data_IF_167596144571
#
_entry.id   IF_167596144571
#
_cell.length_a   1.000
_cell.length_b   1.000
_cell.length_c   1.000
_cell.angle_alpha   90.00
_cell.angle_beta   90.00
_cell.angle_gamma   90.00
#
_symmetry.space_group_name_H-M   'P 1'
#
loop_
_entity.id
_entity.type
_entity.pdbx_description
1 polymer ?
#
# COMPACT_ATOMS: atom_id res chain seq x y z
N UNK A 1 12.02 -15.53 -13.57
CA UNK A 1 13.28 -14.24 -12.89
C UNK A 1 13.59 -13.33 -13.68
N UNK A 2 14.13 -13.19 -15.15
CA UNK A 2 14.67 -12.58 -15.92
C UNK A 2 13.87 -11.40 -16.31
N UNK A 3 12.33 -11.39 -16.30
CA UNK A 3 12.13 -10.11 -16.30
C UNK A 3 11.95 -9.15 -15.15
N UNK A 4 12.22 -9.57 -14.08
CA UNK A 4 12.08 -8.95 -12.90
C UNK A 4 13.67 -7.96 -12.31
N UNK A 5 14.84 -8.85 -13.34
CA UNK A 5 16.23 -8.59 -12.99
C UNK A 5 15.86 -7.43 -14.16
N UNK A 6 15.16 -7.84 -15.28
CA UNK A 6 15.05 -6.45 -16.28
C UNK A 6 14.56 -5.53 -15.42
N UNK A 7 13.07 -5.72 -15.22
CA UNK A 7 12.78 -4.29 -14.55
C UNK A 7 13.59 -3.66 -13.46
N UNK A 8 14.48 -4.42 -12.50
CA UNK A 8 14.87 -3.58 -11.46
C UNK A 8 15.91 -3.39 -11.96
N UNK A 9 16.78 -3.39 -12.85
CA UNK A 9 18.06 -2.83 -13.60
C UNK A 9 17.53 -1.82 -14.31
N UNK A 10 16.56 -2.21 -15.00
CA UNK A 10 16.50 -0.85 -15.70
C UNK A 10 15.60 0.11 -14.57
N UNK A 11 15.21 0.42 -13.77
CA UNK A 11 15.01 1.11 -12.41
C UNK A 11 16.08 1.82 -12.24
N UNK A 12 17.26 0.71 -11.69
CA UNK A 12 18.46 1.11 -11.07
C UNK A 12 18.50 2.26 -11.85
N UNK A 13 19.23 1.80 -13.07
CA UNK A 13 19.62 3.18 -14.84
C UNK A 13 18.62 4.75 -14.57
N UNK A 14 17.27 4.09 -14.44
CA UNK A 14 16.76 5.64 -14.04
C UNK A 14 16.96 6.28 -12.90
N UNK A 15 16.75 5.95 -12.18
CA UNK A 15 17.40 6.50 -10.70
C UNK A 15 18.47 7.16 -10.58
N UNK A 16 19.69 6.36 -11.10
CA UNK A 16 21.28 6.93 -11.27
C UNK A 16 21.17 8.33 -12.07
N UNK A 17 20.06 8.18 -12.73
CA UNK A 17 20.05 9.58 -13.99
C UNK A 17 20.12 10.72 -12.72
N UNK A 18 21.22 11.61 -13.15
CA UNK A 18 21.33 12.77 -12.07
C UNK A 18 20.31 13.96 -12.26
N UNK A 19 19.44 13.84 -12.94
CA UNK A 19 18.71 15.26 -12.22
C UNK A 19 17.12 14.66 -12.55
N UNK A 20 16.26 14.31 -11.83
CA UNK A 20 14.80 13.91 -11.91
C UNK A 20 14.27 15.09 -12.82
N UNK A 21 14.95 14.87 -14.41
CA UNK A 21 14.20 15.70 -14.97
C UNK A 21 12.55 15.30 -15.54
N UNK A 22 11.32 15.94 -16.05
CA UNK A 22 10.10 15.23 -16.80
C UNK A 22 10.61 14.40 -17.70
N UNK A 23 11.73 13.93 -18.36
CA UNK A 23 11.87 13.00 -19.01
C UNK A 23 12.56 11.94 -18.34
N UNK A 24 13.05 11.95 -16.99
CA UNK A 24 13.03 10.77 -16.24
C UNK A 24 11.90 10.51 -15.44
N UNK A 25 10.99 10.89 -15.16
CA UNK A 25 10.03 10.71 -14.46
C UNK A 25 8.57 10.32 -15.84
N UNK A 26 8.98 10.57 -17.00
CA UNK A 26 8.18 10.16 -17.87
C UNK A 26 8.88 8.34 -18.48
N UNK A 27 10.11 8.17 -18.71
CA UNK A 27 10.46 7.01 -18.61
C UNK A 27 10.16 6.01 -17.28
N UNK A 28 10.04 6.42 -16.28
CA UNK A 28 9.89 5.69 -15.09
C UNK A 28 7.99 5.61 -14.99
N UNK A 29 7.44 6.15 -15.26
CA UNK A 29 6.01 6.19 -15.61
C UNK A 29 5.59 4.85 -16.66
N UNK A 30 6.94 5.13 -18.08
CA UNK A 30 6.15 4.33 -19.10
C UNK A 30 6.61 2.95 -18.25
N UNK A 31 7.89 2.61 -17.74
CA UNK A 31 8.41 1.40 -17.51
C UNK A 31 7.48 0.41 -16.30
N UNK A 32 6.84 1.66 -15.31
CA UNK A 32 6.14 1.15 -14.27
C UNK A 32 4.78 0.47 -15.06
N UNK A 33 4.00 1.44 -16.12
CA UNK A 33 2.96 1.04 -16.55
C UNK A 33 3.42 0.18 -17.36
N UNK A 34 4.02 -0.58 -18.22
CA UNK A 34 4.62 -1.60 -19.12
C UNK A 34 4.50 -3.19 -18.23
N UNK A 35 5.64 -2.76 -17.03
CA UNK A 35 5.83 -4.35 -16.20
C UNK A 35 4.80 -4.56 -15.30
N UNK A 36 3.99 -3.35 -14.81
CA UNK A 36 3.04 -3.51 -13.39
C UNK A 36 1.88 -3.12 -13.99
N UNK A 37 1.49 -2.13 -14.37
CA UNK A 37 0.34 -1.43 -15.41
C UNK A 37 -0.32 -2.33 -15.97
N UNK A 38 0.20 -2.98 -16.81
CA UNK A 38 -0.04 -4.03 -17.77
C UNK A 38 -0.03 -5.64 -17.67
N UNK A 39 0.35 -5.84 -16.35
CA UNK A 39 0.90 -7.30 -15.99
C UNK A 39 -0.63 -8.02 -15.33
N UNK A 40 -1.12 -8.61 -16.28
CA UNK A 40 -2.70 -9.25 -15.84
C UNK A 40 -2.86 -10.21 -15.47
N UNK A 41 -3.19 -11.06 -14.21
CA UNK A 41 -3.76 -12.34 -14.53
C UNK A 41 -2.49 -12.99 -13.16
N UNK A 42 -2.20 -12.25 -11.96
CA UNK A 42 -1.49 -12.70 -10.83
C UNK A 42 -1.87 -12.30 -9.86
N UNK A 43 -2.62 -11.19 -9.18
CA UNK A 43 -3.39 -11.19 -7.80
C UNK A 43 -4.23 -12.11 -7.71
N UNK A 44 -4.23 -12.90 -6.65
CA UNK A 44 -5.38 -13.53 -6.10
C UNK A 44 -6.49 -13.30 -6.26
N UNK A 45 -7.00 -12.03 -5.83
CA UNK A 45 -8.42 -11.59 -6.11
C UNK A 45 -8.99 -11.02 -7.23
N UNK A 46 -7.76 -11.29 -8.47
CA UNK A 46 -7.97 -10.82 -9.68
C UNK A 46 -9.30 -11.41 -10.72
N UNK A 47 -9.48 -12.73 -10.80
CA UNK A 47 -10.87 -13.27 -11.01
C UNK A 47 -12.05 -12.82 -10.63
N UNK A 48 -12.18 -12.36 -9.45
CA UNK A 48 -13.12 -11.96 -8.58
C UNK A 48 -13.60 -10.17 -8.53
N UNK A 49 -12.68 -9.51 -8.54
CA UNK A 49 -12.99 -7.59 -9.16
C UNK A 49 -12.95 -8.34 -10.90
N UNK A 50 -12.44 -8.88 -11.86
CA UNK A 50 -12.85 -8.98 -12.90
C UNK A 50 -14.62 -9.62 -13.20
N UNK A 51 -15.14 -10.52 -12.79
CA UNK A 51 -16.24 -10.59 -12.60
C UNK A 51 -17.12 -9.55 -11.95
N UNK A 52 -16.59 -8.87 -11.03
CA UNK A 52 -17.66 -7.83 -10.10
C UNK A 52 -17.46 -6.99 -11.74
N UNK A 53 -16.85 -6.11 -12.07
CA UNK A 53 -16.54 -4.90 -13.08
C UNK A 53 -17.57 -5.95 -14.24
N UNK A 54 -17.15 -6.77 -14.89
CA UNK A 54 -17.80 -7.28 -15.97
C UNK A 54 -19.70 -7.47 -15.64
N UNK A 55 -19.56 -7.80 -14.02
CA UNK A 55 -21.00 -7.62 -13.49
C UNK A 55 -22.09 -6.24 -13.27
N UNK A 56 -20.77 -5.70 -13.36
CA UNK A 56 -21.29 -4.04 -13.08
C UNK A 56 -21.45 -3.13 -14.24
N UNK A 57 -20.90 -3.87 -15.44
CA UNK A 57 -20.59 -3.27 -16.95
C UNK A 57 -22.14 -3.42 -17.35
N UNK A 58 -22.98 -4.37 -16.89
CA UNK A 58 -24.24 -5.00 -17.70
C UNK A 58 -25.50 -3.98 -16.34
N UNK A 59 -25.03 -3.81 -15.38
CA UNK A 59 -26.24 -2.67 -14.70
C UNK A 59 -26.83 -1.08 -15.48
N UNK A 60 -27.95 -0.95 -15.26
CA UNK A 60 -28.12 0.53 -15.01
C UNK A 60 -28.06 1.03 -14.32
N UNK A 61 -28.06 2.94 -14.20
CA UNK A 61 -27.84 3.60 -13.08
C UNK A 61 -28.93 3.61 -12.21
N UNK A 62 -29.91 3.19 -12.26
CA UNK A 62 -31.07 2.92 -11.42
C UNK A 62 -31.01 1.71 -11.36
N UNK A 63 -30.47 0.35 -11.64
CA UNK A 63 -30.76 -0.79 -11.39
C UNK A 63 -29.29 -1.25 -10.18
N UNK A 64 -28.23 -0.54 -10.14
CA UNK A 64 -27.02 -0.29 -9.51
C UNK A 64 -27.75 0.10 -8.56
N UNK A 65 -28.28 1.13 -7.78
CA UNK A 65 -28.52 1.70 -6.65
C UNK A 65 -29.54 1.32 -6.33
N UNK A 66 -30.64 0.80 -6.78
CA UNK A 66 -31.74 -0.22 -6.47
C UNK A 66 -31.19 -1.61 -5.49
N UNK A 67 -30.51 -1.86 -6.06
CA UNK A 67 -29.47 -3.63 -5.98
C UNK A 67 -28.86 -3.21 -5.30
N UNK A 68 -28.64 -2.04 -4.30
CA UNK A 68 -27.56 -2.09 -4.14
C UNK A 68 -26.82 -3.20 -2.74
N UNK A 69 -27.43 -3.02 -2.18
CA UNK A 69 -27.62 -4.31 -0.35
C UNK A 69 -27.50 -5.74 -1.05
N UNK A 70 -27.69 -6.25 -1.96
CA UNK A 70 -27.51 -7.54 -2.94
C UNK A 70 -26.37 -7.28 -3.19
N UNK A 71 -25.51 -6.19 -4.52
CA UNK A 71 -24.49 -6.48 -4.68
C UNK A 71 -23.26 -6.17 -3.55
N UNK A 72 -24.08 -6.13 -2.43
CA UNK A 72 -22.75 -5.89 -1.20
C UNK A 72 -22.59 -7.44 -0.59
N UNK A 73 -23.78 -8.17 -0.56
CA UNK A 73 -23.75 -9.00 -0.24
C UNK A 73 -22.83 -10.08 -1.67
N UNK A 74 -22.75 -9.98 -2.42
CA UNK A 74 -22.54 -10.81 -3.51
C UNK A 74 -21.10 -10.76 -4.20
N UNK A 75 -20.65 -9.43 -3.41
CA UNK A 75 -19.69 -8.47 -3.91
C UNK A 75 -19.20 -7.97 -2.23
N UNK A 76 -18.63 -8.33 -1.09
CA UNK A 76 -18.29 -8.05 0.34
C UNK A 76 -17.16 -6.90 0.40
N UNK A 77 -17.62 -5.41 -0.51
CA UNK A 77 -16.25 -4.56 -0.74
C UNK A 77 -17.19 -3.02 -0.30
N UNK A 78 -16.29 -2.43 0.22
CA UNK A 78 -17.01 -0.85 0.61
C UNK A 78 -17.72 -0.31 -0.17
N UNK A 79 -18.93 0.45 0.02
CA UNK A 79 -19.86 1.33 -0.89
C UNK A 79 -18.87 2.35 -1.44
N UNK A 80 -18.07 2.38 -1.13
CA UNK A 80 -17.20 3.84 -1.89
C UNK A 80 -16.38 3.07 -3.24
N UNK A 81 -15.87 1.57 -2.95
CA UNK A 81 -15.18 1.11 -3.73
C UNK A 81 -16.45 0.69 -5.09
N UNK A 82 -17.58 0.12 -4.25
CA UNK A 82 -18.35 -0.31 -5.18
C UNK A 82 -19.17 0.72 -6.38
N UNK A 83 -19.38 1.80 -5.68
CA UNK A 83 -19.50 2.96 -6.97
C UNK A 83 -18.33 3.38 -7.87
N UNK A 84 -17.17 3.78 -6.76
CA UNK A 84 -15.88 3.55 -8.05
C UNK A 84 -15.79 2.50 -9.27
N UNK A 85 -15.66 1.22 -8.68
CA UNK A 85 -16.07 0.34 -10.20
C UNK A 85 -17.16 -0.09 -10.79
N UNK A 86 -17.98 1.02 -10.20
CA UNK A 86 -19.35 1.20 -11.14
C UNK A 86 -19.30 1.84 -12.03
N UNK A 87 -18.74 2.90 -11.84
CA UNK A 87 -18.69 4.05 -12.26
C UNK A 87 -17.69 3.72 -13.45
N UNK A 88 -16.22 3.35 -13.22
CA UNK A 88 -14.99 2.97 -14.22
C UNK A 88 -15.56 1.63 -15.07
N UNK A 89 -16.68 0.85 -14.50
CA UNK A 89 -16.83 0.22 -16.01
C UNK A 89 -18.15 0.38 -16.79
N UNK A 90 -18.30 1.77 -16.86
CA UNK A 90 -19.08 2.37 -17.98
C UNK A 90 -18.04 3.48 -18.67
N UNK A 91 -16.63 3.68 -17.84
CA UNK A 91 -16.15 4.38 -18.41
C UNK A 91 -14.65 3.84 -19.49
N UNK A 92 -14.43 2.80 -18.92
CA UNK A 92 -13.45 1.61 -19.34
C UNK A 92 -13.85 0.19 -20.25
N UNK A 93 -14.06 -0.25 -21.23
CA UNK A 93 -14.20 -1.52 -22.17
C UNK A 93 -13.55 -2.28 -21.36
N UNK A 94 -12.91 -2.31 -20.51
CA UNK A 94 -11.88 -3.95 -20.00
C UNK A 94 -11.88 -3.11 -18.67
N UNK A 95 -11.65 -4.47 -17.77
CA UNK A 95 -10.97 -4.18 -16.38
C UNK A 95 -9.71 -3.92 -16.33
N UNK A 96 -8.66 -4.57 -17.57
CA UNK A 96 -7.40 -4.48 -17.62
C UNK A 96 -6.94 -2.71 -17.39
N UNK A 97 -8.36 -2.46 -18.69
CA UNK A 97 -7.10 -0.45 -18.60
C UNK A 97 -7.78 0.04 -17.50
N UNK A 98 -9.17 -0.21 -16.88
CA UNK A 98 -9.25 0.64 -15.26
C UNK A 98 -8.17 0.12 -14.78
N UNK A 99 -7.58 -1.14 -14.59
CA UNK A 99 -6.58 -1.24 -13.59
C UNK A 99 -5.01 -0.68 -13.91
N UNK A 100 -4.48 -0.64 -15.09
CA UNK A 100 -3.83 0.37 -15.78
C UNK A 100 -3.77 1.64 -15.28
N UNK A 101 -5.33 2.67 -15.51
CA UNK A 101 -5.76 3.54 -14.81
C UNK A 101 -5.10 3.68 -13.15
N UNK A 102 -5.73 2.65 -12.68
CA UNK A 102 -5.88 2.61 -11.11
C UNK A 102 -4.03 2.83 -11.01
N UNK A 103 -3.45 1.92 -12.01
CA UNK A 103 -1.92 2.13 -11.05
C UNK A 103 -0.79 3.02 -11.64
N UNK A 104 -1.92 3.97 -12.81
CA UNK A 104 -0.98 5.20 -12.85
C UNK A 104 -1.44 6.36 -11.98
N UNK A 105 -2.76 6.24 -11.14
CA UNK A 105 -3.09 6.79 -9.95
C UNK A 105 -1.92 6.45 -8.71
N UNK A 106 -2.32 5.76 -8.53
CA UNK A 106 -0.52 5.13 -7.46
C UNK A 106 0.55 5.87 -7.74
N UNK A 107 1.01 5.72 -9.01
CA UNK A 107 2.32 6.51 -9.47
C UNK A 107 2.21 7.60 -9.46
N UNK A 108 1.19 8.51 -9.94
CA UNK A 108 0.66 10.26 -9.70
C UNK A 108 0.51 10.32 -8.25
N UNK A 109 -0.04 9.77 -7.14
CA UNK A 109 -0.33 9.76 -6.03
C UNK A 109 1.64 10.02 -5.34
N UNK A 110 2.26 8.93 -5.09
CA UNK A 110 3.83 8.76 -5.14
C UNK A 110 4.45 9.91 -5.50
N UNK A 111 4.57 10.06 -6.58
CA UNK A 111 4.93 11.39 -7.13
C UNK A 111 4.62 12.52 -6.64
N UNK A 112 3.52 12.56 -6.23
CA UNK A 112 2.80 13.96 -5.40
C UNK A 112 3.23 14.24 -4.01
N UNK A 113 3.08 12.90 -3.12
CA UNK A 113 3.39 12.99 -2.20
C UNK A 113 4.92 13.35 -2.10
N UNK A 114 6.06 12.71 -2.76
CA UNK A 114 7.15 12.62 -2.73
C UNK A 114 8.15 14.10 -3.22
N UNK A 115 6.99 14.64 -4.13
CA UNK A 115 7.73 16.36 -4.06
C UNK A 115 6.47 17.10 -3.02
N UNK A 116 5.70 16.83 -2.79
CA UNK A 116 5.48 17.48 -1.03
C UNK A 116 6.38 17.28 -0.06
N UNK A 117 6.69 16.13 0.48
CA UNK A 117 8.16 15.97 1.65
C UNK A 117 9.63 16.79 0.83
N UNK A 118 9.49 17.07 0.24
CA UNK A 118 11.03 17.00 -0.74
C UNK A 118 12.15 16.45 -0.90
N UNK A 119 11.13 14.85 -1.07
CA UNK A 119 12.03 13.36 -1.61
C UNK A 119 13.05 13.97 -3.20
N UNK A 120 14.35 13.82 -2.74
CA UNK A 120 15.02 14.24 -3.97
C UNK A 120 15.36 12.88 -5.30
N UNK A 121 14.77 11.72 -4.65
CA UNK A 121 15.20 10.42 -5.50
C UNK A 121 13.92 9.59 -5.70
N UNK A 122 12.74 10.70 -6.10
CA UNK A 122 11.75 9.34 -5.69
C UNK A 122 11.38 8.38 -6.84
N UNK A 123 12.25 8.20 -7.51
CA UNK A 123 12.23 7.05 -8.45
C UNK A 123 13.19 5.74 -7.59
N UNK A 124 14.41 5.88 -6.80
CA UNK A 124 14.71 4.94 -6.10
C UNK A 124 13.87 4.55 -4.99
N UNK A 125 13.01 5.31 -4.15
CA UNK A 125 12.06 5.19 -3.38
C UNK A 125 10.89 4.68 -3.41
N UNK A 126 10.56 4.69 -4.92
CA UNK A 126 9.71 3.49 -5.37
C UNK A 126 10.36 2.02 -5.90
N UNK A 127 11.86 2.13 -5.75
CA UNK A 127 12.14 0.75 -6.05
C UNK A 127 12.28 -0.10 -4.46
N UNK A 128 12.47 0.83 -3.69
CA UNK A 128 11.96 0.22 -2.57
C UNK A 128 10.58 -0.10 -2.17
N UNK A 129 9.80 0.60 -2.73
CA UNK A 129 8.32 0.10 -2.67
C UNK A 129 7.86 -1.31 -3.14
N UNK A 130 8.72 -1.16 -4.63
CA UNK A 130 8.83 -2.20 -5.27
C UNK A 130 9.10 -3.74 -4.22
N UNK A 131 9.93 -3.75 -4.04
CA UNK A 131 10.94 -4.53 -3.16
C UNK A 131 9.97 -5.11 -2.01
N UNK A 132 9.33 -4.09 -1.20
CA UNK A 132 8.41 -4.76 -0.27
C UNK A 132 6.77 -5.06 -0.84
N UNK A 133 6.20 -4.56 -1.53
CA UNK A 133 4.92 -4.61 -1.81
C UNK A 133 4.51 -4.77 -3.42
N UNK A 134 5.48 -4.82 -3.90
CA UNK A 134 5.05 -5.09 -6.00
C UNK A 134 3.92 -6.03 -5.86
N UNK A 135 4.44 -7.12 -4.96
CA UNK A 135 3.34 -8.79 -5.06
C UNK A 135 1.92 -8.38 -4.30
N UNK A 136 2.31 -7.35 -3.17
CA UNK A 136 1.04 -7.60 -2.10
C UNK A 136 0.33 -6.56 -2.31
N UNK A 137 0.70 -5.02 -3.10
CA UNK A 137 -0.39 -3.84 -2.88
C UNK A 137 -0.42 -3.94 -4.47
N UNK A 138 0.76 -3.77 -5.47
CA UNK A 138 0.64 -3.50 -6.42
C UNK A 138 0.00 -4.51 -7.47
N UNK A 139 -0.05 -5.58 -7.33
CA UNK A 139 -0.55 -6.96 -8.24
C UNK A 139 -1.57 -7.72 -7.34
N UNK A 140 -1.50 -7.14 -6.03
CA UNK A 140 -3.12 -8.05 -5.55
C UNK A 140 -4.12 -7.37 -5.08
N UNK A 141 -3.97 -6.36 -4.62
CA UNK A 141 -5.05 -5.09 -3.87
C UNK A 141 -5.54 -4.29 -4.38
N UNK A 142 -6.55 -3.99 -5.38
CA UNK A 142 -6.67 -2.99 -6.05
C UNK A 142 -7.81 -1.93 -5.30
N UNK A 143 -8.59 -2.66 -4.20
CA UNK A 143 -8.87 -1.57 -2.89
C UNK A 143 -8.16 -0.80 -2.55
N UNK A 144 -7.00 -1.93 -1.88
CA UNK A 144 -5.68 -0.95 -0.98
C UNK A 144 -5.33 -0.40 -1.74
N UNK A 145 -4.98 -0.56 -3.04
CA UNK A 145 -3.97 0.13 -3.99
C UNK A 145 -4.74 1.58 -4.03
N UNK A 146 -6.21 1.82 -4.40
CA UNK A 146 -6.83 3.41 -4.48
C UNK A 146 -6.80 3.73 -3.17
N UNK A 147 -7.28 3.25 -2.27
CA UNK A 147 -6.99 3.92 -0.89
C UNK A 147 -6.16 4.09 -0.07
N UNK A 148 -4.68 3.73 -0.82
CA UNK A 148 -3.52 4.30 -0.37
C UNK A 148 -3.24 5.13 -1.24
N UNK A 149 -3.61 5.44 -2.69
CA UNK A 149 -3.01 6.11 -3.77
C UNK A 149 -4.40 7.78 -3.13
N UNK A 150 -5.63 7.33 -2.46
CA UNK A 150 -6.09 8.81 -2.12
C UNK A 150 -5.68 9.58 -1.10
N UNK A 151 -4.96 8.37 0.35
CA UNK A 151 -4.70 8.73 1.39
C UNK A 151 -3.38 9.88 0.95
N UNK A 152 -2.71 9.18 -0.12
CA UNK A 152 -0.91 9.85 -0.28
C UNK A 152 -1.64 11.40 -1.04
N UNK A 153 -2.61 10.87 -1.98
CA UNK A 153 -2.70 12.62 -2.17
C UNK A 153 -3.12 13.25 -1.34
N UNK A 154 -4.18 12.95 0.00
CA UNK A 154 -4.89 14.04 0.93
C UNK A 154 -3.12 14.15 2.00
N UNK A 155 -2.20 13.49 1.71
CA UNK A 155 -1.47 14.35 2.84
C UNK A 155 -0.58 14.85 1.99
N UNK A 156 -0.20 14.85 0.45
CA UNK A 156 0.55 16.00 -0.77
C UNK A 156 -0.52 17.02 -0.99
N UNK A 157 -2.26 16.73 -0.75
CA UNK A 157 -2.47 18.18 -0.37
C UNK A 157 -2.42 19.14 0.79
N UNK A 158 -2.69 18.08 1.85
CA UNK A 158 -2.67 19.01 2.93
C UNK A 158 -1.05 19.60 3.32
N UNK A 159 -0.48 18.76 3.25
CA UNK A 159 1.65 19.54 2.89
C UNK A 159 1.79 20.60 2.08
N UNK A 160 0.90 20.67 0.78
CA UNK A 160 0.80 21.52 0.12
C UNK A 160 -0.60 22.94 0.25
N UNK A 161 -0.87 22.73 1.77
CA UNK A 161 -1.88 23.38 1.73
C UNK A 161 -2.91 23.90 0.89
N UNK A 162 -3.56 22.73 0.09
CA UNK A 162 -4.88 22.62 -0.72
C UNK A 162 -5.74 22.41 -0.19
N UNK A 163 -7.26 22.68 -0.39
CA UNK A 163 -8.68 22.65 0.59
C UNK A 163 -8.85 21.33 0.43
N UNK A 164 -8.32 20.32 -0.58
CA UNK A 164 -9.48 19.22 -0.36
C UNK A 164 -9.19 17.69 0.40
N UNK A 165 -7.85 18.05 1.42
CA UNK A 165 -7.07 16.44 1.81
C UNK A 165 -8.40 15.98 2.99
N UNK A 166 -9.59 16.60 3.07
CA UNK A 166 -10.53 15.82 3.88
C UNK A 166 -11.10 15.27 2.89
N UNK A 167 -11.29 15.99 1.71
CA UNK A 167 -12.38 14.95 1.14
C UNK A 167 -11.59 13.54 0.59
N UNK A 168 -9.76 13.85 0.22
CA UNK A 168 -9.67 12.69 0.01
C UNK A 168 -9.25 11.21 1.24
N UNK A 169 -9.02 11.73 2.35
CA UNK A 169 -9.05 11.30 3.77
C UNK A 169 -10.53 10.31 3.71
N UNK A 170 -11.43 10.95 3.84
CA UNK A 170 -13.00 10.38 3.25
C UNK A 170 -12.95 9.25 2.81
N UNK A 171 -12.78 9.77 1.27
CA UNK A 171 -12.88 8.77 0.03
C UNK A 171 -11.87 7.82 0.23
N UNK A 172 -10.73 7.95 1.07
CA UNK A 172 -9.74 6.75 1.39
C UNK A 172 -10.30 5.39 2.60
N UNK A 173 -11.10 6.13 3.09
CA UNK A 173 -11.81 5.01 4.53
C UNK A 173 -12.97 4.55 3.55
N UNK A 174 -13.58 5.49 2.84
CA UNK A 174 -15.00 5.02 1.75
C UNK A 174 -14.59 4.09 1.05
N UNK A 175 -13.13 4.22 0.49
CA UNK A 175 -12.88 2.67 -0.67
C UNK A 175 -12.11 1.58 0.38
N UNK A 176 -12.00 1.73 1.47
CA UNK A 176 -11.40 0.44 2.00
C UNK A 176 -11.49 0.94 3.26
N UNK A 177 -12.38 0.53 4.33
CA UNK A 177 -12.02 0.59 5.64
C UNK A 177 -10.99 0.50 6.88
N UNK A 178 -9.92 -0.22 6.05
CA UNK A 178 -8.50 -0.44 6.95
C UNK A 178 -7.34 0.91 6.61
N UNK A 179 -8.30 1.77 5.58
CA UNK A 179 -7.37 2.73 5.55
C UNK A 179 -7.58 3.64 6.34
N UNK A 180 -8.77 3.85 7.32
CA UNK A 180 -9.23 4.58 8.64
C UNK A 180 -7.69 4.48 9.92
N UNK A 181 -7.22 3.68 9.87
CA UNK A 181 -5.83 3.50 10.28
C UNK A 181 -5.20 4.30 9.78
N UNK A 182 -4.63 5.01 8.83
CA UNK A 182 -3.63 5.37 8.06
C UNK A 182 -4.35 7.02 8.71
N UNK A 183 -5.65 7.29 9.08
CA UNK A 183 -6.20 8.54 9.05
C UNK A 183 -5.71 9.12 10.39
N UNK A 184 -6.08 7.65 11.06
CA UNK A 184 -5.91 7.71 13.09
C UNK A 184 -4.42 8.53 13.19
N UNK A 185 -3.37 7.40 12.45
CA UNK A 185 -2.12 7.94 12.37
C UNK A 185 -1.97 9.37 12.09
N UNK A 186 -2.31 10.00 11.30
CA UNK A 186 -2.22 11.60 10.75
C UNK A 186 -2.91 12.12 11.44
N UNK A 187 -3.98 11.91 11.99
CA UNK A 187 -4.82 12.77 12.86
C UNK A 187 -3.58 12.66 14.86
N UNK A 188 -3.02 11.62 14.93
CA UNK A 188 -2.19 11.71 15.68
C UNK A 188 -0.84 12.12 15.89
N UNK A 189 -0.62 11.84 14.42
CA UNK A 189 0.81 13.01 14.04
C UNK A 189 0.60 14.51 13.92
N UNK A 190 -0.53 14.94 13.95
CA UNK A 190 -0.96 16.55 14.03
C UNK A 190 -0.87 17.16 15.17
N UNK A 191 -1.40 15.84 16.42
CA UNK A 191 -1.51 16.23 18.00
C UNK A 191 -0.69 15.48 18.94
N UNK A 192 0.45 14.90 17.95
CA UNK A 192 0.94 14.62 18.89
C UNK A 192 2.47 15.37 19.66
N UNK A 193 3.20 15.27 20.77
CA UNK A 193 3.91 15.86 21.59
C UNK A 193 4.90 16.28 19.96
N UNK A 194 5.79 17.97 20.71
CA UNK A 194 6.69 18.01 19.20
C UNK A 194 8.40 17.36 19.67
N UNK A 195 8.47 16.24 20.42
CA UNK A 195 9.41 15.56 20.66
C UNK A 195 9.14 14.50 19.95
N UNK A 196 9.62 13.80 18.78
CA UNK A 196 9.45 12.27 18.29
C UNK A 196 9.74 11.24 19.67
N UNK A 197 10.36 11.35 20.29
CA UNK A 197 10.50 10.30 21.43
C UNK A 197 9.37 10.02 22.41
N UNK A 198 8.68 11.42 22.30
CA UNK A 198 7.39 11.80 23.50
C UNK A 198 6.42 10.73 22.97
N UNK A 199 6.31 11.24 21.76
CA UNK A 199 5.55 10.66 20.20
C UNK A 199 5.64 9.05 20.49
N UNK A 200 7.05 8.59 20.12
CA UNK A 200 6.88 7.06 20.65
C UNK A 200 6.30 6.62 21.71
N UNK A 201 6.57 7.18 22.95
CA UNK A 201 6.14 6.99 24.23
C UNK A 201 4.21 6.70 24.28
N UNK A 202 3.80 8.01 23.74
CA UNK A 202 2.63 7.75 23.76
C UNK A 202 1.75 7.01 22.45
N UNK A 203 2.13 6.96 21.43
CA UNK A 203 2.08 5.46 20.52
C UNK A 203 2.03 4.24 21.02
N UNK A 204 3.35 3.81 21.64
CA UNK A 204 3.43 2.96 22.55
C UNK A 204 2.74 2.34 23.61
N UNK A 205 2.37 3.15 24.00
CA UNK A 205 1.14 3.30 25.15
C UNK A 205 -0.18 2.90 24.57
N UNK A 206 -0.58 4.01 23.73
CA UNK A 206 -1.85 3.31 23.12
C UNK A 206 -2.17 2.16 22.09
N UNK A 207 -0.68 1.61 21.77
CA UNK A 207 -0.57 0.30 21.37
C UNK A 207 -0.87 -1.00 22.08
N UNK A 208 -0.14 -0.46 23.06
CA UNK A 208 0.05 -1.85 23.69
C UNK A 208 -1.57 -1.48 24.74
N UNK A 209 -2.29 -0.17 25.05
CA UNK A 209 -3.48 -0.24 25.18
C UNK A 209 -4.83 -1.32 24.59
N UNK A 210 -4.42 -0.98 23.01
CA UNK A 210 -5.38 -1.67 21.96
C UNK A 210 -4.77 -3.33 21.98
N UNK A 211 -3.73 -3.64 22.37
CA UNK A 211 -3.48 -5.78 22.45
C UNK A 211 -4.23 -5.69 24.00
N UNK A 212 -4.85 -5.17 25.13
CA UNK A 212 -5.14 -5.08 25.94
C UNK A 212 -6.48 -6.54 25.59
N UNK A 213 -6.71 -7.50 26.28
CA UNK A 213 -7.61 -8.73 25.63
C UNK A 213 -9.02 -8.06 25.77
N UNK A 214 -9.31 -6.60 26.72
CA UNK A 214 -10.49 -6.26 27.20
C UNK A 214 -11.02 -5.29 25.56
N UNK A 215 -10.14 -5.07 24.89
CA UNK A 215 -10.42 -3.75 24.36
C UNK A 215 -11.06 -4.00 22.96
N UNK A 216 -10.94 -5.40 22.38
CA UNK A 216 -11.30 -5.69 21.13
C UNK A 216 -13.02 -5.94 21.56
N UNK A 217 -13.41 -6.73 22.12
CA UNK A 217 -14.84 -6.79 22.22
C UNK A 217 -15.42 -5.79 22.82
N UNK A 218 -14.90 -4.64 23.60
CA UNK A 218 -15.55 -3.74 23.65
C UNK A 218 -15.50 -2.97 22.53
N UNK A 219 -14.53 -2.37 21.27
CA UNK A 219 -14.95 -1.88 20.42
C UNK A 219 -16.15 -2.82 19.38
N UNK A 220 -16.60 -4.13 19.24
CA UNK A 220 -17.07 -4.29 18.62
C UNK A 220 -18.71 -4.51 18.39
N UNK A 221 -18.78 -4.25 19.83
CA UNK A 221 -20.12 -3.59 20.66
C UNK A 221 -20.65 -2.77 19.56
N UNK A 222 -19.67 -1.43 19.60
CA UNK A 222 -19.88 -0.11 18.94
C UNK A 222 -19.86 -0.07 17.14
N UNK A 223 -19.58 -1.19 16.49
CA UNK A 223 -19.40 -0.69 15.20
C UNK A 223 -20.88 -1.77 14.43
N UNK A 224 -21.21 -1.42 13.37
CA UNK A 224 -22.09 -2.07 12.07
C UNK A 224 -22.11 -3.41 12.48
N UNK A 225 -23.08 -4.17 12.56
CA UNK A 225 -23.12 -5.89 12.37
C UNK A 225 -21.81 -6.25 11.29
N UNK A 226 -22.39 -5.77 10.20
CA UNK A 226 -21.33 -6.11 9.00
C UNK A 226 -20.00 -5.43 9.37
N UNK A 227 -19.41 -4.62 9.67
CA UNK A 227 -18.24 -4.01 10.31
C UNK A 227 -17.58 -5.21 11.48
N UNK A 228 -18.50 -5.50 12.65
CA UNK A 228 -17.84 -6.28 13.31
C UNK A 228 -17.61 -7.60 13.12
N UNK A 229 -18.05 -8.39 12.06
CA UNK A 229 -18.34 -9.72 11.05
C UNK A 229 -17.07 -9.57 10.53
N UNK A 230 -16.46 -8.33 9.85
CA UNK A 230 -15.27 -8.49 8.98
C UNK A 230 -13.82 -8.30 10.35
N UNK A 231 -14.17 -7.46 11.17
CA UNK A 231 -12.98 -7.09 12.14
C UNK A 231 -12.65 -8.65 12.89
N UNK A 232 -14.13 -9.45 13.09
CA UNK A 232 -13.81 -10.91 13.89
C UNK A 232 -13.11 -11.58 13.47
N UNK A 233 -13.83 -11.97 11.84
CA UNK A 233 -12.76 -12.98 10.72
C UNK A 233 -11.01 -12.29 11.06
N UNK A 234 -10.74 -10.84 10.63
CA UNK A 234 -9.86 -10.46 11.06
C UNK A 234 -8.77 -11.19 12.55
N UNK A 235 -9.16 -10.59 13.45
CA UNK A 235 -8.78 -10.89 14.68
C UNK A 235 -8.60 -13.11 15.37
N UNK A 236 -9.48 -13.45 14.73
CA UNK A 236 -10.58 -14.59 15.29
C UNK A 236 -9.97 -16.28 14.09
N UNK A 237 -9.50 -15.65 12.93
CA UNK A 237 -9.11 -16.64 11.91
C UNK A 237 -7.49 -16.29 11.65
N UNK A 238 -6.55 -16.73 12.87
CA UNK A 238 -4.98 -16.94 13.26
C UNK A 238 -4.62 -18.21 12.47
N UNK A 239 -4.94 -18.85 11.78
CA UNK A 239 -4.83 -20.81 11.13
C UNK A 239 -4.23 -19.89 9.69
N UNK A 240 -2.95 -19.19 9.24
CA UNK A 240 -2.30 -19.69 8.39
C UNK A 240 -1.12 -19.78 8.80
N UNK A 241 0.37 -20.53 8.96
CA UNK A 241 1.35 -21.02 8.93
C UNK A 241 2.15 -20.10 9.79
N UNK A 242 2.16 -20.32 10.79
CA UNK A 242 3.37 -19.86 12.01
C UNK A 242 4.74 -19.93 11.64
N UNK A 243 5.25 -18.82 10.79
CA UNK A 243 6.16 -18.65 10.03
C UNK A 243 7.54 -18.20 11.22
N UNK A 244 7.99 -18.70 12.03
CA UNK A 244 8.86 -18.35 12.83
C UNK A 244 9.88 -16.92 12.23
N UNK A 245 10.66 -16.97 11.46
CA UNK A 245 11.75 -16.59 10.82
C UNK A 245 10.85 -15.17 10.00
N UNK A 246 9.40 -15.28 9.41
CA UNK A 246 8.82 -14.10 9.19
C UNK A 246 8.88 -12.99 10.17
N UNK A 247 8.35 -13.58 11.16
CA UNK A 247 8.36 -13.18 12.50
C UNK A 247 9.04 -12.14 13.15
N UNK A 248 10.30 -13.14 13.05
CA UNK A 248 11.45 -12.13 13.77
C UNK A 248 12.10 -11.33 12.59
N UNK A 249 11.70 -11.55 11.44
CA UNK A 249 12.35 -10.42 9.99
C UNK A 249 11.63 -9.03 10.63
N UNK A 250 10.32 -9.12 10.72
CA UNK A 250 9.37 -8.18 10.29
C UNK A 250 9.55 -7.45 11.86
N UNK A 251 9.89 -8.26 13.04
CA UNK A 251 10.13 -7.42 14.36
C UNK A 251 11.43 -6.72 14.20
N UNK A 252 12.22 -7.10 13.94
CA UNK A 252 13.34 -6.86 13.36
C UNK A 252 13.31 -5.22 12.42
N UNK A 253 12.97 -5.68 11.30
CA UNK A 253 12.40 -4.22 10.68
C UNK A 253 12.11 -3.54 11.07
N UNK A 254 10.60 -3.88 12.40
CA UNK A 254 10.06 -2.47 12.70
C UNK A 254 11.05 -1.64 13.95
N UNK A 255 11.75 -2.74 14.49
CA UNK A 255 12.78 -2.35 15.99
C UNK A 255 13.73 -1.45 15.02
N UNK A 256 14.29 -1.49 14.03
CA UNK A 256 15.06 -0.59 13.23
C UNK A 256 13.93 0.73 12.36
N UNK A 257 13.22 0.40 12.30
CA UNK A 257 11.94 1.77 11.32
C UNK A 257 12.11 2.57 12.87
N UNK A 258 11.36 2.13 13.99
CA UNK A 258 11.40 3.08 15.08
C UNK A 258 12.49 3.68 15.75
N UNK A 259 14.04 3.04 15.37
CA UNK A 259 15.33 3.68 16.34
C UNK A 259 15.50 4.61 14.61
N UNK A 260 15.17 4.53 13.42
CA UNK A 260 15.35 5.16 12.59
C UNK A 260 14.76 6.56 12.49
N UNK A 261 13.28 6.78 13.20
CA UNK A 261 12.63 7.59 12.92
C UNK A 261 12.80 8.16 14.18
N UNK A 262 13.47 8.05 15.06
CA UNK A 262 14.07 8.74 16.77
C UNK A 262 14.96 9.32 16.18
N UNK A 263 15.90 8.82 15.32
CA UNK A 263 17.27 8.87 14.86
C UNK A 263 16.81 10.22 13.79
N UNK A 264 16.27 9.81 13.18
CA UNK A 264 15.63 10.92 11.91
C UNK A 264 16.08 12.15 12.45
N UNK A 265 16.91 12.93 12.68
CA UNK A 265 17.09 14.73 12.58
C UNK A 265 17.36 14.99 11.55
N UNK A 266 16.87 15.96 11.05
CA UNK A 266 17.17 17.02 9.37
C UNK A 266 18.24 17.58 10.35
N UNK A 267 19.71 18.03 9.78
CA UNK A 267 20.56 18.83 9.88
C UNK A 267 20.17 20.30 9.69
N UNK A 268 19.59 20.94 9.93
CA UNK A 268 19.01 21.98 9.96
C UNK A 268 20.00 23.38 10.24
N UNK A 269 20.86 24.28 9.38
CA UNK A 269 20.29 25.68 9.92
C UNK A 269 19.93 26.41 10.75
N UNK A 270 20.50 27.14 11.53
CA UNK A 270 19.51 28.15 12.79
C UNK A 270 18.43 29.13 12.14
N UNK A 271 18.60 29.04 11.03
CA UNK A 271 17.16 29.93 10.33
C UNK A 271 16.05 29.28 10.14
N UNK A 272 16.03 27.78 9.26
CA UNK A 272 15.25 26.86 9.16
C UNK A 272 14.58 26.42 10.46
N UNK A 273 15.42 26.02 11.42
CA UNK A 273 14.69 25.67 12.55
C UNK A 273 13.47 26.63 12.99
N UNK A 274 13.04 27.43 13.00
CA UNK A 274 11.87 28.10 13.33
C UNK A 274 10.86 27.76 12.15
N UNK A 275 11.16 27.47 11.15
CA UNK A 275 9.77 27.46 9.89
C UNK A 275 9.27 25.52 10.29
N UNK A 276 10.99 25.01 10.66
CA UNK A 276 9.98 23.51 11.00
C UNK A 276 9.20 23.21 12.26
N UNK A 277 8.96 23.65 12.51
CA UNK A 277 7.65 23.64 13.63
C UNK A 277 6.70 22.87 13.31
N UNK A 278 6.29 23.02 12.07
CA UNK A 278 4.93 22.07 11.25
C UNK A 278 5.99 21.56 10.23
N UNK A 279 7.33 20.81 10.12
CA UNK A 279 7.50 20.23 8.45
C UNK A 279 6.88 19.07 8.30
N UNK A 280 6.48 19.30 6.79
CA UNK A 280 6.09 17.81 6.09
C UNK A 280 6.27 16.45 6.81
N UNK A 281 7.92 16.30 6.96
CA UNK A 281 8.65 15.11 7.38
C UNK A 281 8.64 14.87 8.40
N UNK A 282 8.35 15.88 9.77
CA UNK A 282 8.17 15.84 11.01
C UNK A 282 6.44 15.15 11.27
N UNK A 283 5.36 15.69 10.53
CA UNK A 283 3.88 14.60 10.32
C UNK A 283 4.33 13.56 10.10
N UNK A 284 5.18 13.39 8.75
CA UNK A 284 5.50 11.83 8.04
C UNK A 284 6.28 10.64 9.14
N UNK A 285 7.29 10.83 9.86
CA UNK A 285 8.11 10.56 10.87
C UNK A 285 6.81 9.58 11.47
N UNK A 286 6.13 10.85 12.15
CA UNK A 286 4.92 10.66 13.61
C UNK A 286 4.43 9.67 12.94
N UNK A 287 3.49 10.13 11.78
CA UNK A 287 2.68 8.47 11.08
C UNK A 287 3.53 7.32 10.94
N UNK A 288 4.90 7.01 10.36
CA UNK A 288 5.61 6.09 10.73
C UNK A 288 5.66 5.41 11.87
N UNK A 289 5.99 6.09 12.89
CA UNK A 289 6.28 6.01 14.06
C UNK A 289 4.83 5.41 14.72
N UNK A 290 3.81 5.76 15.07
CA UNK A 290 2.80 5.26 14.90
C UNK A 290 2.18 3.75 14.07
N UNK A 291 2.01 3.96 12.65
CA UNK A 291 2.01 2.57 12.22
C UNK A 291 2.92 1.43 12.77
N UNK A 292 4.20 1.91 12.67
CA UNK A 292 5.30 0.53 13.47
C UNK A 292 4.81 0.00 14.85
N UNK A 293 4.41 1.05 15.71
CA UNK A 293 4.06 0.66 16.81
C UNK A 293 2.88 0.00 17.18
N UNK A 294 1.94 -0.09 16.34
CA UNK A 294 0.38 -0.38 15.77
C UNK A 294 1.11 -1.72 15.62
N UNK A 295 1.72 -2.02 14.25
CA UNK A 295 1.90 -2.93 13.99
C UNK A 295 3.02 -4.36 14.83
N UNK A 296 3.49 -3.49 15.82
CA UNK A 296 4.48 -4.39 16.59
C UNK A 296 3.61 -4.82 17.85
N UNK A 297 2.22 -3.80 18.32
CA UNK A 297 1.62 -4.34 19.30
C UNK A 297 0.04 -5.22 18.06
N UNK A 298 -0.10 -5.27 17.26
CA UNK A 298 -0.49 -6.04 16.38
C UNK A 298 0.16 -7.21 16.00
N UNK A 299 1.02 -7.32 16.13
CA UNK A 299 1.96 -8.50 16.31
C UNK A 299 1.69 -9.84 15.35
N UNK A 300 0.83 -10.62 15.99
CA UNK A 300 0.06 -11.44 16.07
C UNK A 300 -0.79 -11.80 14.97
N UNK A 301 -1.45 -10.61 14.64
CA UNK A 301 -2.63 -10.15 13.49
C UNK A 301 -2.02 -9.33 12.35
N UNK A 302 -1.32 -10.77 11.25
CA UNK A 302 -0.84 -11.03 9.70
C UNK A 302 -1.76 -9.82 9.02
N UNK A 303 -2.80 -9.36 9.20
CA UNK A 303 -3.74 -8.97 8.24
C UNK A 303 -3.58 -7.18 8.54
N UNK A 304 -3.56 -7.04 9.95
CA UNK A 304 -3.07 -5.71 10.56
C UNK A 304 -2.07 -5.30 9.76
N UNK A 305 -1.13 -6.15 10.37
CA UNK A 305 0.34 -5.76 9.93
C UNK A 305 0.89 -5.96 9.07
N UNK A 306 0.22 -6.25 8.06
CA UNK A 306 0.27 -6.21 6.10
C UNK A 306 -0.17 -5.04 5.92
N UNK A 307 -1.89 -4.23 6.32
CA UNK A 307 -2.16 -3.05 6.05
C UNK A 307 -1.36 -2.09 6.51
N UNK A 308 -1.11 -2.27 7.56
CA UNK A 308 0.09 -1.18 7.91
C UNK A 308 1.30 -1.14 7.09
N UNK A 309 2.01 -2.17 6.72
CA UNK A 309 3.07 -1.93 6.17
C UNK A 309 3.24 -1.19 4.82
N UNK A 310 1.80 -1.22 4.17
CA UNK A 310 1.79 -0.82 2.96
C UNK A 310 1.83 0.85 2.34
N UNK A 311 1.16 1.60 3.55
CA UNK A 311 1.76 2.77 4.04
C UNK A 311 2.80 3.17 4.69
N UNK A 312 3.63 2.23 5.69
CA UNK A 312 4.79 2.36 6.11
C UNK A 312 6.08 2.49 4.83
N UNK A 313 5.67 1.66 3.89
CA UNK A 313 6.53 1.43 2.99
C UNK A 313 6.98 2.60 2.41
N UNK A 314 6.07 3.20 1.81
CA UNK A 314 5.79 4.49 1.25
C UNK A 314 6.65 5.75 1.68
N UNK A 315 6.16 6.32 3.05
CA UNK A 315 6.68 6.34 3.80
C UNK A 315 7.81 6.66 3.86
N UNK A 316 8.29 5.65 4.54
CA UNK A 316 9.61 5.48 5.29
C UNK A 316 10.63 5.18 3.82
N UNK A 317 10.08 5.21 2.75
CA UNK A 317 10.93 5.23 1.40
C UNK A 317 11.19 6.88 1.10
N UNK A 318 10.16 6.95 0.94
CA UNK A 318 9.98 9.10 0.80
C UNK A 318 10.86 9.66 1.43
N UNK A 319 10.66 9.53 2.94
CA UNK A 319 11.65 10.14 3.77
C UNK A 319 13.10 10.45 3.42
N UNK A 320 13.56 8.73 3.57
CA UNK A 320 14.80 8.29 3.25
C UNK A 320 15.79 8.78 2.03
N UNK A 321 15.22 9.46 1.40
CA UNK A 321 15.64 10.30 0.06
C UNK A 321 15.50 12.01 0.35
N UNK A 322 14.55 12.36 1.51
CA UNK A 322 14.96 13.55 1.76
C UNK A 322 16.51 14.19 1.91
N UNK A 323 17.04 15.62 1.09
CA UNK A 323 18.03 15.89 1.38
C UNK A 323 18.33 16.22 3.13
N UNK A 324 19.59 15.78 3.61
CA UNK A 324 19.92 16.45 5.14
C UNK A 324 19.52 15.57 5.91
N UNK A 325 18.81 14.49 5.97
CA UNK A 325 18.12 13.60 6.87
C UNK A 325 19.65 12.92 7.18
N UNK A 326 19.88 13.04 8.92
CA UNK A 326 21.18 12.28 9.73
C UNK A 326 20.31 11.19 9.44
N UNK A 327 21.86 9.97 8.83
CA UNK A 327 21.90 8.67 8.81
C UNK A 327 21.14 8.10 7.34
N UNK A 328 20.33 9.02 6.87
CA UNK A 328 19.94 8.58 5.31
C UNK A 328 20.48 7.46 4.72
N UNK A 329 21.96 7.55 4.45
CA UNK A 329 22.57 6.30 3.74
C UNK A 329 22.75 5.29 4.20
N UNK A 330 22.59 4.98 5.75
CA UNK A 330 22.64 3.50 5.99
C UNK A 330 20.95 3.10 6.81
N UNK A 331 20.09 4.33 6.59
CA UNK A 331 18.49 4.14 6.09
C UNK A 331 18.31 3.03 5.05
N UNK A 332 18.69 3.90 3.89
CA UNK A 332 18.27 3.69 2.50
C UNK A 332 19.46 2.02 2.52
N UNK A 333 20.45 1.63 2.84
CA UNK A 333 21.25 0.13 2.75
C UNK A 333 19.98 -1.00 3.55
N UNK A 334 19.61 -0.37 4.71
CA UNK A 334 19.19 -1.32 5.48
C UNK A 334 17.57 -1.77 4.63
N UNK A 335 17.30 -0.62 4.06
CA UNK A 335 15.75 -0.80 3.53
C UNK A 335 16.00 -1.60 1.83
N UNK A 336 16.99 -1.35 1.13
CA UNK A 336 18.03 -2.08 0.08
C UNK A 336 17.66 -3.50 0.54
N UNK A 337 18.36 -3.62 1.65
CA UNK A 337 19.14 -5.12 2.42
C UNK A 337 17.05 -6.33 2.28
N UNK A 338 16.36 -5.15 3.21
CA UNK A 338 15.73 -5.83 4.02
C UNK A 338 14.39 -6.27 2.91
N UNK A 339 14.07 -5.37 2.20
CA UNK A 339 13.08 -5.45 0.96
C UNK A 339 13.94 -6.31 -0.25
N UNK A 340 15.41 -6.76 -0.49
CA UNK A 340 15.78 -7.78 -1.16
C UNK A 340 15.60 -9.03 -0.62
N UNK A 341 15.88 -9.13 0.56
CA UNK A 341 15.16 -10.62 1.30
C UNK A 341 13.92 -10.18 1.31
N UNK A 342 13.15 -9.65 1.58
CA UNK A 342 11.68 -10.14 1.54
C UNK A 342 11.43 -10.48 0.07
N UNK A 343 11.79 -10.26 -1.14
CA UNK A 343 11.17 -9.87 -2.66
C UNK A 343 12.15 -11.32 -2.57
N UNK A 344 12.92 -11.85 -2.10
CA UNK A 344 13.12 -13.19 -2.88
C UNK A 344 12.50 -14.34 -1.87
N UNK A 345 12.07 -14.08 -0.73
CA UNK A 345 11.49 -14.93 0.18
C UNK A 345 10.39 -15.21 -0.77
N UNK A 346 9.40 -13.89 -1.20
CA UNK A 346 8.32 -13.71 -1.82
C UNK A 346 8.01 -14.39 -3.30
N UNK A 347 9.32 -14.56 -3.72
CA UNK A 347 9.28 -15.22 -5.09
C UNK A 347 9.80 -16.70 -4.69
N UNK A 348 10.26 -17.39 -3.81
CA UNK A 348 10.07 -18.76 -3.07
C UNK A 348 8.65 -19.45 -3.05
N UNK A 349 8.01 -18.26 -2.66
CA UNK A 349 6.73 -19.10 -1.92
C UNK A 349 5.75 -19.75 -2.97
N UNK A 350 5.01 -21.12 -2.84
CA UNK A 350 4.64 -21.68 -3.91
C UNK A 350 3.42 -20.76 -4.46
N UNK A 351 2.55 -19.63 -4.08
CA UNK A 351 1.86 -18.56 -4.64
C UNK A 351 2.78 -17.95 -5.82
N UNK A 352 4.03 -18.00 -5.81
CA UNK A 352 4.88 -17.09 -6.49
C UNK A 352 4.72 -17.53 -8.14
N UNK A 353 3.95 -18.81 -8.29
CA UNK A 353 3.27 -19.24 -9.76
C UNK A 353 2.65 -18.12 -10.18
N UNK A 354 1.69 -17.46 -9.41
CA UNK A 354 1.24 -16.32 -9.96
C UNK A 354 1.30 -15.28 -9.45
N UNK A 355 2.72 -15.03 -9.84
CA UNK A 355 3.64 -14.01 -9.71
C UNK A 355 4.94 -13.96 -10.66
N UNK A 356 4.49 -14.66 -12.07
CA UNK A 356 5.79 -14.83 -12.78
C UNK A 356 5.39 -13.64 -14.29
N UNK A 357 5.72 -12.72 -14.39
CA UNK A 357 5.71 -12.32 -15.54
C UNK A 357 5.30 -12.23 -16.97
N UNK A 358 5.02 -13.91 -16.92
CA UNK A 358 5.27 -14.58 -18.34
C UNK A 358 3.90 -13.80 -19.38
N UNK A 359 2.89 -13.30 -18.53
CA UNK A 359 2.08 -12.85 -19.76
C UNK A 359 1.83 -11.25 -18.97
N UNK A 360 2.65 -10.82 -19.80
CA UNK A 360 2.61 -9.36 -20.14
C UNK A 360 0.90 -9.36 -21.53
N UNK A 361 0.28 -8.90 -20.86
CA UNK A 361 -1.51 -8.91 -21.62
C UNK A 361 -1.04 -8.02 -22.94
N UNK A 362 -0.08 -7.23 -23.18
CA UNK A 362 -0.33 -6.24 -24.55
C UNK A 362 0.51 -7.61 -25.79
N UNK A 363 1.73 -8.07 -24.85
CA UNK A 363 2.36 -8.70 -25.51
C UNK A 363 1.58 -10.11 -25.88
N UNK A 364 1.10 -10.37 -25.06
CA UNK A 364 -0.15 -11.66 -25.42
C UNK A 364 -1.39 -11.15 -26.60
N UNK A 365 -1.93 -10.69 -26.13
CA UNK A 365 -2.78 -9.84 -27.35
C UNK A 365 -2.59 -9.53 -28.60
N UNK A 366 -1.34 -8.74 -28.62
CA UNK A 366 -0.38 -8.28 -30.01
C UNK A 366 -0.21 -9.70 -30.66
N UNK A 367 0.12 -10.57 -30.05
CA UNK A 367 0.94 -11.71 -30.59
C UNK A 367 0.12 -12.65 -30.76
N UNK A 368 -1.49 -12.93 -30.42
CA UNK A 368 -2.40 -13.86 -30.28
C UNK A 368 -2.37 -14.80 -29.57
N UNK A 369 -1.55 -15.25 -28.83
CA UNK A 369 -1.33 -16.19 -27.87
C UNK A 369 -2.36 -16.18 -26.31
N UNK A 370 -3.32 -17.38 -26.09
CA UNK A 370 -3.84 -17.34 -25.14
C UNK A 370 -3.44 -17.30 -23.68
N UNK A 371 -3.48 -16.69 -22.48
CA UNK A 371 -3.45 -16.75 -21.53
C UNK A 371 -3.87 -17.57 -20.36
N UNK A 372 -3.32 -17.99 -19.74
CA UNK A 372 -3.21 -19.20 -18.43
C UNK A 372 -3.64 -19.19 -17.69
N UNK A 373 -3.86 -17.47 -16.51
CA UNK A 373 -4.37 -16.78 -15.24
C UNK A 373 -5.95 -17.82 -14.79
N UNK A 374 -6.35 -18.39 -16.08
CA UNK A 374 -7.69 -18.76 -15.23
C UNK A 374 -7.48 -20.40 -15.56
N UNK A 375 -6.71 -21.18 -15.81
CA UNK A 375 -6.33 -22.52 -16.05
C UNK A 375 -5.68 -22.32 -14.52
N UNK A 376 -4.55 -21.33 -14.23
CA UNK A 376 -3.79 -21.62 -12.99
C UNK A 376 -4.04 -21.06 -11.65
N UNK A 377 -5.68 -20.27 -11.61
CA UNK A 377 -6.79 -20.10 -10.63
C UNK A 377 -7.54 -21.71 -10.54
N UNK A 378 -7.46 -22.24 -11.82
CA UNK A 378 -8.50 -23.43 -11.36
C UNK A 378 -7.95 -24.42 -10.75
N UNK A 379 -6.74 -24.47 -11.12
CA UNK A 379 -5.11 -25.39 -10.58
C UNK A 379 -5.07 -24.99 -8.81
N UNK A 380 -4.93 -23.57 -8.64
CA UNK A 380 -4.99 -23.13 -7.36
C UNK A 380 -6.09 -23.47 -6.23
N UNK A 381 -7.40 -23.60 -6.85
CA UNK A 381 -8.76 -23.66 -6.25
C UNK A 381 -8.81 -25.49 -6.02
N UNK A 382 -8.16 -26.34 -7.36
CA UNK A 382 -7.70 -27.86 -6.96
C UNK A 382 -7.29 -27.97 -5.71
N UNK A 383 -5.83 -27.00 -5.99
CA UNK A 383 -5.03 -27.30 -4.77
C UNK A 383 -5.74 -27.31 -3.31
N UNK A 384 -6.12 -25.94 -2.64
CA UNK A 384 -6.83 -25.62 -1.61
C UNK A 384 -8.00 -26.28 -1.33
N UNK A 385 -8.88 -26.76 -2.47
CA UNK A 385 -9.57 -28.09 -1.78
C UNK A 385 -9.04 -29.64 -1.88
N UNK A 386 -8.37 -29.93 -2.19
CA UNK A 386 -7.48 -31.10 -1.50
C UNK A 386 -6.51 -30.93 -0.80
N UNK A 387 -6.38 -30.09 -0.01
CA UNK A 387 -6.14 -30.01 1.58
C UNK A 387 -7.07 -29.55 2.43
N UNK A 388 -8.37 -29.30 2.26
CA UNK A 388 -9.52 -30.17 3.41
C UNK A 388 -9.62 -30.91 2.56
#
# INVERSE_FOLDING_TARGET
MLPYITFFSLHGLVALMKRQSQATIFCFVILNMYFVGFRYELGFDWPLYKQEFEFLKTLGFIEFFSSMPAIQVKYPHEFGFLIFAFLSSKVFFSYELMQAFLFAVFIASFISLGRALGTRNIVAAMIVVHLFVLFTLEFSTVRQLLATSLFNFALASYFNKQRIPLILFTASVLVQVSAAVYVIAFLFAIGAPKKIWLTTIVAGAGALALNSVSFLPYILNFLPSFASVKLEYYFNDRDYSYNTLEQVFFAVFFIIVVLFANLAQTKLTKTEAIQQKFSSTDIALKIVLFLTLVSLAMFFVNTVRNRMLYELIILVSLITFIPNLKYARYMRLVLFSFGGVYLAVSMTKSLSYMYVPYQNYVFYSVLGYESDGEERHKKLRRFFRSQR
#
